data_IF_994242653945
#
_entry.id   IF_994242653945
#
_cell.length_a   1.000
_cell.length_b   1.000
_cell.length_c   1.000
_cell.angle_alpha   90.00
_cell.angle_beta   90.00
_cell.angle_gamma   90.00
#
_symmetry.space_group_name_H-M   'P 1'
#
loop_
_entity.id
_entity.type
_entity.pdbx_description
1 polymer ?
#
# COMPACT_ATOMS: atom_id res chain seq x y z
N UNK A 1 -12.96 -7.04 -4.21
CA UNK A 1 -12.99 -8.27 -3.55
C UNK A 1 -14.78 -8.69 -3.34
N UNK A 2 -14.88 -9.92 -3.68
CA UNK A 2 -16.57 -10.15 -3.95
C UNK A 2 -17.09 -9.98 -2.24
N UNK A 3 -18.20 -9.93 -2.64
CA UNK A 3 -19.14 -10.10 -1.10
C UNK A 3 -18.90 -10.86 0.08
N UNK A 4 -18.82 -12.19 -0.82
CA UNK A 4 -18.73 -13.64 0.02
C UNK A 4 -16.79 -13.47 1.00
N UNK A 5 -16.13 -13.39 -0.28
CA UNK A 5 -15.38 -12.90 0.33
C UNK A 5 -15.08 -12.50 1.77
N UNK A 6 -15.83 -10.89 1.72
CA UNK A 6 -15.29 -10.41 2.71
C UNK A 6 -16.26 -10.74 4.51
N UNK A 7 -17.72 -11.73 3.97
CA UNK A 7 -18.39 -12.02 4.60
C UNK A 7 -17.61 -13.12 5.68
N UNK A 8 -16.39 -13.93 4.78
CA UNK A 8 -16.15 -15.10 5.01
C UNK A 8 -14.92 -14.72 5.97
N UNK A 9 -14.09 -13.44 5.86
CA UNK A 9 -13.57 -12.77 6.68
C UNK A 9 -13.78 -12.13 8.04
N UNK A 10 -14.87 -11.31 7.70
CA UNK A 10 -15.43 -11.03 8.83
C UNK A 10 -15.54 -11.88 9.70
N UNK A 11 -16.54 -13.59 9.52
CA UNK A 11 -16.72 -14.24 10.32
C UNK A 11 -15.42 -15.13 10.77
N UNK A 12 -14.27 -15.16 9.93
CA UNK A 12 -13.18 -15.46 10.83
C UNK A 12 -12.20 -14.52 12.10
N UNK A 13 -12.74 -13.46 11.71
CA UNK A 13 -11.68 -12.37 12.50
C UNK A 13 -12.52 -11.95 13.75
N UNK A 14 -13.83 -11.80 13.49
CA UNK A 14 -14.81 -11.48 14.51
C UNK A 14 -15.26 -9.73 14.08
N UNK A 15 -16.45 -8.80 14.80
CA UNK A 15 -16.24 -7.50 14.96
C UNK A 15 -15.22 -6.93 16.10
N UNK A 16 -15.38 -7.97 17.28
CA UNK A 16 -14.24 -7.27 18.42
C UNK A 16 -12.19 -7.35 17.97
N UNK A 17 -12.55 -6.07 17.55
CA UNK A 17 -10.73 -5.73 17.51
C UNK A 17 -9.67 -5.72 18.65
N UNK A 18 -10.73 -5.60 19.88
CA UNK A 18 -10.13 -5.59 21.41
C UNK A 18 -9.11 -6.94 21.63
N UNK A 19 -9.25 -8.09 20.75
CA UNK A 19 -8.86 -9.15 21.08
C UNK A 19 -7.77 -8.90 20.61
N UNK A 20 -7.25 -8.41 19.62
CA UNK A 20 -5.88 -8.33 19.15
C UNK A 20 -5.08 -6.85 19.57
N UNK A 21 -4.05 -6.63 20.41
CA UNK A 21 -3.42 -5.79 20.74
C UNK A 21 -3.11 -4.77 20.02
N UNK A 22 -2.57 -5.43 18.29
CA UNK A 22 -2.32 -4.58 17.42
C UNK A 22 -2.41 -4.93 15.94
N UNK A 23 -2.61 -4.35 14.73
CA UNK A 23 -2.96 -4.83 13.18
C UNK A 23 -1.81 -5.87 13.05
N UNK A 24 -0.66 -5.78 13.65
CA UNK A 24 0.19 -6.92 13.50
C UNK A 24 -0.02 -8.23 14.10
N UNK A 25 -0.01 -8.74 15.36
CA UNK A 25 -0.92 -9.48 16.11
C UNK A 25 -1.88 -10.33 15.15
N UNK A 26 -2.79 -9.44 14.49
CA UNK A 26 -4.24 -9.68 14.01
C UNK A 26 -3.15 -10.75 12.51
N UNK A 27 -2.25 -10.05 11.99
CA UNK A 27 -1.39 -10.62 10.83
C UNK A 27 -1.04 -11.53 11.02
N UNK A 28 -0.11 -11.42 12.57
CA UNK A 28 0.76 -12.99 12.92
C UNK A 28 -0.21 -14.35 12.63
N UNK A 29 -1.32 -13.93 13.61
CA UNK A 29 -2.59 -15.02 14.22
C UNK A 29 -2.62 -15.27 12.17
N UNK A 30 -3.17 -14.68 11.32
CA UNK A 30 -3.72 -15.25 10.19
C UNK A 30 -2.56 -15.97 9.52
N UNK A 31 -1.38 -15.60 10.37
CA UNK A 31 -0.73 -16.40 9.29
C UNK A 31 -0.03 -15.51 8.32
N UNK A 32 0.10 -14.16 7.96
CA UNK A 32 0.43 -13.00 6.87
C UNK A 32 1.73 -12.44 7.28
N UNK A 33 2.05 -13.02 8.67
CA UNK A 33 3.58 -12.45 9.43
C UNK A 33 4.57 -13.04 8.46
N UNK A 34 5.67 -12.02 7.92
CA UNK A 34 6.89 -13.05 7.72
C UNK A 34 7.45 -13.91 8.70
N UNK A 35 7.74 -15.13 8.85
CA UNK A 35 8.54 -16.01 9.65
C UNK A 35 9.60 -15.43 10.52
N UNK A 36 9.92 -14.89 11.51
CA UNK A 36 10.76 -14.40 12.42
C UNK A 36 11.96 -15.78 12.87
N UNK A 37 12.79 -16.35 11.49
CA UNK A 37 13.84 -17.74 12.29
C UNK A 37 14.96 -16.64 12.61
N UNK A 38 15.29 -17.09 13.81
CA UNK A 38 16.47 -17.03 14.68
C UNK A 38 17.13 -17.63 15.02
N UNK A 39 18.38 -18.05 14.73
CA UNK A 39 18.97 -19.01 16.15
C UNK A 39 20.65 -18.23 15.68
N UNK A 40 20.60 -18.23 17.37
CA UNK A 40 21.91 -17.58 17.35
C UNK A 40 22.60 -16.60 16.93
N UNK A 41 21.54 -15.37 16.83
CA UNK A 41 22.12 -14.20 16.39
C UNK A 41 21.80 -14.21 14.67
N UNK A 42 22.27 -15.41 14.19
CA UNK A 42 21.37 -15.39 12.72
C UNK A 42 20.31 -15.54 12.36
N UNK A 43 19.98 -14.38 11.14
CA UNK A 43 18.46 -14.86 10.58
C UNK A 43 18.54 -15.64 9.84
N UNK A 44 17.88 -17.15 10.08
CA UNK A 44 17.75 -18.25 9.34
C UNK A 44 16.47 -17.81 8.65
N UNK A 45 16.04 -18.93 7.51
CA UNK A 45 14.94 -18.46 6.05
C UNK A 45 13.90 -18.98 6.78
N UNK A 46 12.85 -17.51 6.75
CA UNK A 46 11.77 -17.06 7.29
C UNK A 46 10.47 -18.01 6.26
N UNK A 47 10.06 -19.32 7.13
CA UNK A 47 8.54 -20.14 6.65
C UNK A 47 7.68 -19.15 7.21
N UNK A 48 6.75 -18.77 5.95
CA UNK A 48 5.53 -17.93 6.70
C UNK A 48 4.16 -18.78 7.75
N UNK A 49 4.28 -18.61 8.75
CA UNK A 49 3.80 -19.10 10.45
C UNK A 49 2.97 -19.92 10.07
N UNK A 50 2.37 -21.18 10.40
CA UNK A 50 1.21 -21.60 10.24
C UNK A 50 0.15 -21.27 10.84
N UNK A 51 -0.70 -20.13 10.81
CA UNK A 51 -2.17 -19.39 10.92
C UNK A 51 -3.14 -20.30 10.20
N UNK A 52 -4.31 -19.44 10.32
CA UNK A 52 -5.38 -20.04 10.07
C UNK A 52 -5.05 -20.34 8.17
N UNK A 53 -5.70 -21.23 7.48
CA UNK A 53 -5.25 -21.95 6.52
C UNK A 53 -6.43 -21.26 5.56
N UNK A 54 -7.99 -21.48 5.74
CA UNK A 54 -9.06 -21.15 5.01
C UNK A 54 -9.09 -19.52 4.91
N UNK A 55 -8.83 -18.65 6.20
CA UNK A 55 -8.59 -17.04 6.12
C UNK A 55 -7.43 -16.68 5.25
N UNK A 56 -6.33 -17.27 5.02
CA UNK A 56 -4.97 -16.94 4.44
C UNK A 56 -5.70 -17.53 3.16
N UNK A 57 -6.12 -18.20 2.37
CA UNK A 57 -6.35 -18.75 1.27
C UNK A 57 -6.63 -17.63 0.92
N UNK A 58 -8.15 -17.47 1.24
CA UNK A 58 -9.30 -16.53 0.70
C UNK A 58 -8.46 -14.83 0.89
N UNK A 59 -7.60 -14.54 1.59
CA UNK A 59 -6.78 -13.18 1.95
C UNK A 59 -6.13 -13.23 0.51
N UNK A 60 -5.21 -14.64 0.13
CA UNK A 60 -4.97 -14.06 -1.38
C UNK A 60 -5.25 -14.50 -2.24
N UNK A 61 -6.46 -15.18 -2.45
CA UNK A 61 -7.08 -15.03 -4.18
C UNK A 61 -8.10 -13.42 -4.16
N UNK A 62 -8.32 -13.17 -2.76
CA UNK A 62 -8.87 -11.65 -2.51
C UNK A 62 -7.42 -11.04 -3.38
N UNK A 63 -6.52 -10.62 -2.29
CA UNK A 63 -5.33 -9.97 -3.07
C UNK A 63 -4.67 -10.56 -4.29
N UNK A 64 -5.32 -11.35 -5.28
CA UNK A 64 -5.22 -11.78 -6.06
C UNK A 64 -5.79 -10.51 -7.31
N UNK A 65 -7.25 -10.63 -6.62
CA UNK A 65 -8.19 -9.75 -7.57
C UNK A 65 -8.12 -8.53 -7.42
N UNK A 66 -7.43 -7.68 -5.86
CA UNK A 66 -7.47 -6.27 -6.00
C UNK A 66 -6.24 -6.27 -7.09
N UNK A 67 -4.96 -7.32 -7.05
CA UNK A 67 -4.03 -6.24 -7.92
C UNK A 67 -4.48 -7.05 -9.51
N UNK A 68 -5.08 -7.07 -9.84
CA UNK A 68 -5.86 -6.55 -11.47
C UNK A 68 -6.81 -5.96 -11.64
N UNK A 69 -7.21 -5.06 -10.45
CA UNK A 69 -8.09 -4.32 -10.31
C UNK A 69 -7.46 -2.84 -11.13
N UNK A 70 -8.13 -2.38 -11.84
CA UNK A 70 -7.47 -1.20 -12.62
C UNK A 70 -7.21 0.21 -11.50
N UNK A 71 -6.41 1.33 -11.71
CA UNK A 71 -5.99 2.32 -11.31
C UNK A 71 -6.11 1.97 -9.11
N UNK A 72 -6.07 0.87 -8.96
CA UNK A 72 -5.85 0.44 -7.46
C UNK A 72 -4.72 0.85 -7.12
N UNK A 73 -4.22 1.22 -5.60
CA UNK A 73 -2.78 1.10 -5.00
C UNK A 73 -2.49 0.03 -4.76
N UNK A 74 -3.23 -0.98 -4.48
CA UNK A 74 -2.90 -2.36 -4.40
C UNK A 74 -2.61 -2.80 -5.65
N UNK A 75 -2.62 -2.60 -6.57
CA UNK A 75 -2.10 -3.02 -8.31
C UNK A 75 -0.52 -2.56 -8.51
N UNK A 76 -0.46 -1.26 -8.11
CA UNK A 76 0.85 -0.57 -8.18
C UNK A 76 2.10 -1.18 -7.23
N UNK A 77 1.85 -1.07 -5.63
CA UNK A 77 1.67 -2.02 -4.52
C UNK A 77 2.26 -3.23 -4.71
N UNK A 78 1.79 -4.18 -5.60
CA UNK A 78 1.66 -6.07 -6.30
C UNK A 78 3.17 -5.31 -7.52
N UNK A 79 3.20 -4.80 -8.17
CA UNK A 79 3.85 -5.49 -9.45
C UNK A 79 5.31 -4.75 -8.56
N UNK A 80 5.39 -2.95 -7.87
CA UNK A 80 6.65 -3.14 -7.40
C UNK A 80 7.49 -4.08 -6.10
N UNK A 81 6.50 -5.13 -5.82
CA UNK A 81 6.67 -5.98 -5.02
C UNK A 81 7.34 -7.34 -5.70
N UNK A 82 6.59 -7.16 -6.95
CA UNK A 82 6.57 -8.88 -7.65
C UNK A 82 7.88 -8.76 -8.17
N UNK A 83 8.12 -7.87 -8.73
CA UNK A 83 9.58 -7.54 -9.12
C UNK A 83 10.96 -7.99 -8.28
N UNK A 84 10.92 -7.21 -6.67
CA UNK A 84 12.04 -7.58 -5.84
C UNK A 84 11.58 -8.81 -5.41
N UNK A 85 10.82 -9.63 -4.94
CA UNK A 85 10.55 -10.71 -4.21
C UNK A 85 9.39 -12.22 -5.11
N UNK A 86 9.16 -11.74 -6.24
CA UNK A 86 8.18 -12.93 -6.63
C UNK A 86 7.17 -13.05 -6.44
N UNK A 87 5.87 -13.55 -7.57
CA UNK A 87 4.54 -13.48 -6.96
C UNK A 87 3.75 -14.00 -6.19
N UNK A 88 4.41 -15.03 -5.73
CA UNK A 88 3.73 -15.73 -4.09
C UNK A 88 3.96 -14.57 -3.36
N UNK A 89 5.40 -14.09 -3.00
CA UNK A 89 5.63 -12.88 -1.71
C UNK A 89 4.63 -11.98 -2.07
N UNK A 90 4.68 -11.45 -2.90
CA UNK A 90 3.62 -9.93 -3.83
C UNK A 90 3.01 -10.47 -3.23
N UNK A 91 2.01 -11.26 -3.23
CA UNK A 91 0.44 -11.55 -3.05
C UNK A 91 0.22 -11.75 -1.58
N UNK A 92 0.92 -12.31 -0.73
CA UNK A 92 0.91 -12.22 0.86
C UNK A 92 1.24 -11.18 1.44
N UNK A 93 1.99 -10.42 0.54
CA UNK A 93 2.63 -9.11 1.49
C UNK A 93 1.41 -8.18 1.08
N UNK A 94 0.42 -8.30 -0.11
CA UNK A 94 -1.13 -7.75 -0.39
C UNK A 94 -2.00 -8.15 0.50
N UNK A 95 -2.51 -9.17 0.82
CA UNK A 95 -3.03 -9.75 1.64
C UNK A 95 -3.08 -9.17 3.19
N UNK A 96 -1.25 -9.28 3.52
CA UNK A 96 -0.95 -8.83 4.91
C UNK A 96 -1.98 -6.94 4.70
N UNK A 97 -1.58 -6.34 3.82
CA UNK A 97 -2.28 -4.83 3.69
C UNK A 97 -3.51 -4.93 3.84
N UNK A 98 -4.07 -5.64 3.17
CA UNK A 98 -5.80 -5.57 3.37
C UNK A 98 -6.45 -6.44 4.85
N UNK A 99 -5.49 -6.90 5.29
CA UNK A 99 -5.98 -7.48 6.67
C UNK A 99 -5.45 -5.97 7.64
N UNK A 100 -4.25 -5.29 7.62
CA UNK A 100 -4.32 -4.17 7.82
C UNK A 100 -5.41 -2.95 8.29
N UNK A 101 -6.07 -3.29 6.78
CA UNK A 101 -7.03 -2.32 6.70
C UNK A 101 -8.01 -2.29 6.99
N UNK A 102 -8.41 -3.63 7.02
CA UNK A 102 -9.73 -4.37 7.64
C UNK A 102 -9.17 -3.84 9.26
N UNK A 103 -8.55 -4.43 10.07
CA UNK A 103 -8.36 -4.27 11.44
C UNK A 103 -8.65 -2.23 11.55
N UNK A 104 -8.24 -1.54 10.82
CA UNK A 104 -8.33 -0.22 10.78
C UNK A 104 -9.56 0.07 10.89
N UNK A 105 -10.46 -0.40 9.74
CA UNK A 105 -11.68 -0.14 9.50
C UNK A 105 -12.75 -0.32 10.62
N UNK A 106 -12.47 -1.51 11.29
CA UNK A 106 -13.52 -1.60 12.02
C UNK A 106 -13.13 -1.02 13.69
N UNK A 107 -11.42 -1.23 14.02
CA UNK A 107 -10.83 -0.16 15.07
C UNK A 107 -12.05 0.86 14.96
N UNK A 108 -11.59 1.99 14.44
CA UNK A 108 -12.29 3.28 13.88
C UNK A 108 -13.75 3.30 13.57
N UNK A 109 -14.26 2.05 13.13
CA UNK A 109 -15.64 2.28 12.63
C UNK A 109 -15.28 3.34 10.87
N UNK A 110 -14.02 3.35 10.30
CA UNK A 110 -14.28 4.31 9.25
C UNK A 110 -14.02 3.46 8.10
N UNK A 111 -14.39 4.01 6.67
CA UNK A 111 -14.78 3.64 5.43
C UNK A 111 -12.91 3.73 5.10
N UNK A 112 -13.28 2.35 4.14
CA UNK A 112 -11.90 2.23 3.96
C UNK A 112 -11.95 3.13 2.26
N UNK A 113 -10.29 3.81 2.60
CA UNK A 113 -10.32 5.17 1.82
C UNK A 113 -9.05 4.37 0.67
N UNK A 114 -8.95 4.53 -0.67
CA UNK A 114 -8.19 3.80 -1.54
C UNK A 114 -7.83 5.15 -2.04
N UNK A 115 -6.40 5.06 -1.32
CA UNK A 115 -5.50 6.19 -1.56
C UNK A 115 -4.79 6.39 -3.04
N UNK A 116 -5.20 5.39 -4.16
CA UNK A 116 -5.39 5.86 -5.93
C UNK A 116 -3.82 5.02 -5.92
N UNK A 117 -3.49 4.91 -7.36
CA UNK A 117 -2.26 4.74 -7.93
C UNK A 117 -1.26 5.32 -7.53
N UNK A 118 -1.56 7.41 -7.89
CA UNK A 118 -0.69 8.00 -7.58
C UNK A 118 -0.28 8.54 -6.12
N UNK A 119 -0.75 7.89 -5.26
CA UNK A 119 0.18 8.03 -3.88
C UNK A 119 0.89 7.40 -3.66
N UNK A 120 1.43 5.89 -4.46
CA UNK A 120 3.18 6.12 -4.14
C UNK A 120 4.15 6.36 -5.03
N UNK A 121 3.85 7.01 -6.19
CA UNK A 121 4.17 8.21 -7.08
C UNK A 121 4.49 9.70 -6.12
N UNK A 122 3.64 9.65 -5.53
CA UNK A 122 3.85 11.27 -4.79
C UNK A 122 4.58 11.10 -3.13
N UNK A 123 4.89 9.54 -3.22
CA UNK A 123 5.84 9.33 -1.39
C UNK A 123 7.05 9.14 -2.35
N UNK A 124 7.13 8.35 -3.24
CA UNK A 124 8.39 7.89 -3.63
C UNK A 124 9.00 9.22 -4.42
N UNK A 125 8.85 10.01 -4.67
CA UNK A 125 8.31 11.72 -5.20
C UNK A 125 9.48 12.73 -3.75
N UNK A 126 9.12 12.32 -2.64
CA UNK A 126 9.52 12.98 -1.81
C UNK A 126 10.81 12.31 -1.31
N UNK A 127 11.02 11.30 -1.10
CA UNK A 127 12.20 10.44 -0.86
C UNK A 127 13.12 10.65 -1.68
N UNK A 128 12.73 10.97 -3.12
CA UNK A 128 13.95 11.21 -4.07
C UNK A 128 14.41 12.26 -4.14
N UNK A 129 13.48 13.52 -3.88
CA UNK A 129 13.94 14.79 -3.88
C UNK A 129 15.11 15.26 -2.44
N UNK A 130 14.47 14.14 -1.62
CA UNK A 130 15.24 14.33 -0.13
C UNK A 130 16.74 13.86 -0.29
N UNK A 131 16.93 12.64 -1.30
CA UNK A 131 18.03 11.61 -1.16
C UNK A 131 18.36 12.17 -2.07
N UNK A 132 18.70 12.76 -3.10
CA UNK A 132 19.38 13.99 -4.47
C UNK A 132 19.56 15.58 -3.84
N UNK A 133 18.86 15.84 -3.16
CA UNK A 133 19.05 17.03 -1.96
C UNK A 133 20.29 16.95 -1.37
N UNK A 134 20.74 15.84 -0.62
CA UNK A 134 21.35 14.65 0.34
C UNK A 134 22.90 14.54 -0.53
N UNK A 135 22.75 14.21 -1.77
CA UNK A 135 23.70 13.74 -2.90
C UNK A 135 24.22 14.81 -3.33
N UNK A 136 23.53 15.85 -3.37
CA UNK A 136 24.29 17.32 -3.88
C UNK A 136 24.89 17.64 -2.63
N UNK A 137 24.24 17.93 -1.75
CA UNK A 137 25.38 18.36 -0.51
C UNK A 137 26.30 17.87 -0.13
N UNK A 138 26.10 16.67 -0.40
CA UNK A 138 27.74 15.87 -0.42
C UNK A 138 28.51 16.51 -1.28
N UNK A 139 28.29 16.81 -2.31
CA UNK A 139 29.05 17.35 -3.65
C UNK A 139 29.89 18.44 -3.26
N UNK A 140 28.79 19.02 -2.24
CA UNK A 140 30.00 20.93 -2.19
C UNK A 140 29.06 21.82 -2.58
N UNK A 141 27.72 21.61 -2.67
CA UNK A 141 26.84 21.93 -3.71
C UNK A 141 25.57 22.58 -2.71
N UNK A 142 25.61 24.00 -2.36
CA UNK A 142 24.11 24.31 -1.62
C UNK A 142 22.77 24.46 -2.36
N UNK A 143 21.98 23.15 -1.79
CA UNK A 143 20.42 23.56 -3.00
C UNK A 143 19.56 23.71 -1.62
N UNK A 144 18.53 24.57 -2.34
CA UNK A 144 17.28 25.15 -2.00
C UNK A 144 16.18 24.46 -3.00
N UNK A 145 15.37 23.48 -2.55
CA UNK A 145 14.10 23.07 -3.81
C UNK A 145 13.02 24.13 -3.85
N UNK A 146 12.67 24.91 -4.73
CA UNK A 146 11.54 25.43 -5.00
C UNK A 146 10.80 24.55 -5.63
N UNK A 147 9.50 24.52 -5.41
CA UNK A 147 8.25 23.68 -6.01
C UNK A 147 7.82 24.76 -7.62
N UNK A 148 8.24 24.05 -8.60
CA UNK A 148 7.34 24.51 -9.91
C UNK A 148 5.90 25.36 -9.44
N UNK A 149 5.88 26.47 -9.23
CA UNK A 149 4.74 27.00 -9.61
C UNK A 149 4.05 26.61 -10.57
N UNK A 150 3.05 26.12 -10.60
CA UNK A 150 2.32 25.48 -11.88
C UNK A 150 1.12 27.37 -12.37
N UNK A 151 2.11 28.06 -12.95
CA UNK A 151 1.12 29.31 -13.51
C UNK A 151 -0.42 29.03 -13.60
N UNK A 152 -1.37 29.51 -13.32
CA UNK A 152 -3.02 29.43 -14.07
C UNK A 152 -2.82 30.29 -15.02
N UNK A 153 -2.54 29.45 -16.13
CA UNK A 153 -3.43 29.85 -17.50
C UNK A 153 -3.94 31.08 -17.63
N UNK A 154 -3.24 32.39 -17.91
CA UNK A 154 -3.78 33.62 -17.75
C UNK A 154 -5.37 33.06 -19.07
N UNK A 155 -6.19 34.12 -18.63
CA UNK A 155 -7.70 33.73 -19.28
C UNK A 155 -7.47 34.29 -20.91
N UNK A 156 -7.54 33.81 -21.75
CA UNK A 156 -7.43 34.20 -23.39
C UNK A 156 -8.09 35.77 -23.42
N UNK A 157 -7.09 36.63 -24.23
CA UNK A 157 -7.49 37.78 -24.08
C UNK A 157 -9.01 38.06 -24.94
N UNK A 158 -9.56 39.09 -24.62
CA UNK A 158 -10.72 39.15 -25.04
C UNK A 158 -11.32 39.71 -26.77
N UNK A 159 -10.20 40.14 -27.48
CA UNK A 159 -10.48 41.02 -28.06
C UNK A 159 -10.19 39.71 -29.73
N UNK A 160 -10.38 38.48 -29.23
CA UNK A 160 -10.56 37.50 -30.39
C UNK A 160 -12.36 37.27 -30.30
N UNK A 161 -13.39 37.64 -30.06
CA UNK A 161 -14.73 38.01 -30.18
C UNK A 161 -15.21 38.27 -31.05
N UNK A 162 -14.49 39.67 -31.41
CA UNK A 162 -14.88 40.84 -32.10
C UNK A 162 -15.06 40.90 -33.61
N UNK A 163 -14.73 39.33 -34.29
CA UNK A 163 -14.16 39.55 -35.34
C UNK A 163 -15.32 38.74 -36.35
N UNK A 164 -16.22 38.17 -35.74
CA UNK A 164 -16.87 37.06 -36.55
C UNK A 164 -18.23 37.53 -36.19
N UNK A 165 -18.62 38.96 -36.74
CA UNK A 165 -19.79 39.61 -36.80
C UNK A 165 -20.11 39.91 -38.17
#
# INVERSE_FOLDING_TARGET
>A
MGPLAAAIILSEVGTDMSAFPSAHALTAWAGLAPGNHESAGKRLRGTTRKGNRSLLSILVESAQAAARAKGSYFKDKFHRLRTRRGYKRAAVAIARKILIAVFHMLKNNAPFRELGEAYLDAKSKRRTVTHLKQRIERLGFDVTVKAKSLSPTAPPDPTQQALFS
#
